data_IF_182684258607
#
_entry.id   IF_182684258607
#
_cell.length_a   1.000
_cell.length_b   1.000
_cell.length_c   1.000
_cell.angle_alpha   90.00
_cell.angle_beta   90.00
_cell.angle_gamma   90.00
#
_symmetry.space_group_name_H-M   'P 1'
#
loop_
_entity.id
_entity.type
_entity.pdbx_description
1 polymer ?
#
# COMPACT_ATOMS: atom_id res chain seq x y z
N UNK A 1 22.42 35.24 -5.75
CA UNK A 1 21.23 34.68 -5.11
C UNK A 1 20.89 35.84 -4.27
N UNK A 2 19.50 36.12 -4.51
CA UNK A 2 18.96 36.87 -3.44
C UNK A 2 18.66 36.09 -2.27
N UNK A 3 18.94 36.24 -0.98
CA UNK A 3 19.03 35.70 0.13
C UNK A 3 17.43 36.31 0.72
N UNK A 4 16.00 35.56 0.71
CA UNK A 4 15.20 35.90 1.12
C UNK A 4 15.39 35.69 2.27
N UNK A 5 14.51 36.52 2.97
CA UNK A 5 15.03 36.74 4.60
C UNK A 5 13.48 35.77 5.31
N UNK A 6 14.29 35.24 6.22
CA UNK A 6 13.79 33.69 6.70
C UNK A 6 11.80 34.02 7.22
N UNK A 7 11.51 35.36 7.40
CA UNK A 7 10.26 35.75 7.51
C UNK A 7 9.00 35.64 6.29
N UNK A 8 9.95 35.87 5.16
CA UNK A 8 9.31 35.83 4.00
C UNK A 8 9.07 34.60 3.63
N UNK A 9 10.01 33.40 4.19
CA UNK A 9 9.67 32.28 3.47
C UNK A 9 8.56 31.76 4.22
N UNK A 10 8.68 31.68 5.56
CA UNK A 10 7.62 31.56 6.42
C UNK A 10 5.83 32.09 6.05
N UNK A 11 5.87 33.44 5.71
CA UNK A 11 4.97 33.99 5.14
C UNK A 11 4.25 33.02 3.69
N UNK A 12 5.05 33.00 2.70
CA UNK A 12 5.06 31.95 1.80
C UNK A 12 4.62 30.68 1.95
N UNK A 13 5.37 29.90 2.59
CA UNK A 13 5.02 28.31 3.00
C UNK A 13 3.35 28.63 3.41
N UNK A 14 2.85 29.28 4.63
CA UNK A 14 1.54 29.53 5.11
C UNK A 14 0.43 29.66 4.05
N UNK A 15 0.95 30.78 3.13
CA UNK A 15 0.08 31.16 2.19
C UNK A 15 -0.57 30.27 1.25
N UNK A 16 1.01 29.47 0.40
CA UNK A 16 1.13 28.29 -0.20
C UNK A 16 0.14 26.73 0.09
N UNK A 17 0.50 26.52 1.67
CA UNK A 17 -0.04 25.54 2.53
C UNK A 17 -1.86 26.09 2.52
N UNK A 18 -2.53 27.53 2.96
CA UNK A 18 -4.13 27.44 2.69
C UNK A 18 -4.47 27.71 1.20
N UNK A 19 -3.78 28.02 0.06
CA UNK A 19 -4.07 27.97 -0.91
C UNK A 19 -4.15 26.81 -1.82
N UNK A 20 -3.51 25.64 -1.09
CA UNK A 20 -3.50 24.70 -1.61
C UNK A 20 -4.63 23.61 -0.57
N UNK A 21 -4.34 24.19 0.33
CA UNK A 21 -5.58 23.52 1.32
C UNK A 21 -7.15 24.09 0.68
N UNK A 22 -7.22 25.45 0.62
CA UNK A 22 -8.96 25.42 -0.33
C UNK A 22 -9.04 25.01 -1.30
N UNK A 23 -7.85 25.03 -2.50
CA UNK A 23 -7.97 24.09 -3.88
C UNK A 23 -8.27 22.96 -4.01
N UNK A 24 -7.37 22.35 -3.02
CA UNK A 24 -7.67 20.55 -2.64
C UNK A 24 -8.96 20.27 -2.05
N UNK A 25 -9.20 20.71 -0.99
CA UNK A 25 -10.07 20.20 0.35
C UNK A 25 -11.74 20.13 -0.98
N UNK A 26 -12.22 21.38 -1.30
CA UNK A 26 -12.96 20.92 -1.96
C UNK A 26 -13.40 19.70 -3.82
N UNK A 27 -12.02 20.15 -3.89
CA UNK A 27 -12.16 18.52 -5.05
C UNK A 27 -12.03 17.25 -4.34
N UNK A 28 -11.28 16.90 -3.47
CA UNK A 28 -11.45 15.67 -2.48
C UNK A 28 -12.18 15.60 -1.98
N UNK A 29 -13.65 16.45 -1.39
CA UNK A 29 -14.90 16.43 -1.03
C UNK A 29 -15.88 16.13 -2.04
N UNK A 30 -15.71 16.81 -2.86
CA UNK A 30 -16.82 16.36 -3.88
C UNK A 30 -16.69 14.99 -4.87
N UNK A 31 -15.34 14.66 -5.02
CA UNK A 31 -14.67 13.32 -5.09
C UNK A 31 -15.27 12.33 -4.27
N UNK A 32 -15.05 12.42 -3.38
CA UNK A 32 -15.63 11.02 -2.16
C UNK A 32 -17.30 11.28 -2.33
N UNK A 33 -18.09 12.27 -2.19
CA UNK A 33 -19.64 12.21 -2.52
C UNK A 33 -20.09 11.65 -3.77
N UNK A 34 -19.14 11.65 -4.79
CA UNK A 34 -19.11 11.06 -6.32
C UNK A 34 -18.90 9.48 -6.37
N UNK A 35 -17.97 9.38 -5.39
CA UNK A 35 -17.95 7.57 -5.25
C UNK A 35 -19.20 6.93 -4.53
N UNK A 36 -20.28 6.23 -5.22
CA UNK A 36 -20.83 5.57 -4.25
C UNK A 36 -20.57 4.45 -3.55
N UNK A 37 -20.42 4.16 -2.58
CA UNK A 37 -19.94 3.59 -1.19
C UNK A 37 -20.55 2.38 -1.20
N UNK A 38 -21.84 2.42 -1.44
CA UNK A 38 -23.00 1.33 -1.53
C UNK A 38 -22.78 -0.17 -2.51
N UNK A 39 -21.68 0.41 -3.75
CA UNK A 39 -21.53 0.06 -5.06
C UNK A 39 -20.95 -0.92 -4.80
N UNK A 40 -21.48 -2.30 -5.21
CA UNK A 40 -20.94 -3.37 -5.53
C UNK A 40 -19.10 -4.01 -5.65
N UNK A 41 -18.62 -3.41 -6.40
CA UNK A 41 -17.82 -3.65 -6.90
C UNK A 41 -16.41 -2.44 -5.93
N UNK A 42 -17.12 -1.39 -5.06
CA UNK A 42 -16.20 -0.53 -4.12
C UNK A 42 -16.10 -1.70 -2.85
N UNK A 43 -17.45 -1.61 -2.42
CA UNK A 43 -17.99 -3.10 -1.23
C UNK A 43 -16.63 -4.34 -1.07
N UNK A 44 -17.01 -4.51 -2.51
CA UNK A 44 -15.85 -5.95 -3.22
C UNK A 44 -14.46 -5.47 -2.50
N UNK A 45 -14.14 -4.69 -3.76
CA UNK A 45 -12.66 -4.21 -3.11
C UNK A 45 -11.94 -3.90 -2.10
N UNK A 46 -12.91 -3.37 -0.85
CA UNK A 46 -12.70 -3.07 0.33
C UNK A 46 -12.31 -4.36 1.44
N UNK A 47 -13.50 -4.76 0.89
CA UNK A 47 -13.07 -6.20 1.42
C UNK A 47 -12.06 -7.71 1.16
N UNK A 48 -12.18 -7.37 -0.24
CA UNK A 48 -10.83 -7.71 -0.93
C UNK A 48 -9.36 -7.04 -0.23
N UNK A 49 -8.96 -6.22 0.04
CA UNK A 49 -7.89 -5.76 0.68
C UNK A 49 -7.87 -6.00 2.37
N UNK A 50 -9.56 -6.53 2.78
CA UNK A 50 -9.39 -6.44 4.35
C UNK A 50 -8.89 -8.01 4.40
N UNK A 51 -9.30 -8.73 3.39
CA UNK A 51 -9.20 -10.08 3.56
C UNK A 51 -7.50 -10.46 2.96
N UNK A 52 -6.99 -9.77 2.32
CA UNK A 52 -5.33 -9.74 1.94
C UNK A 52 -4.89 -9.29 2.85
N UNK A 53 -4.73 -8.12 4.06
CA UNK A 53 -4.49 -7.86 5.11
C UNK A 53 -4.82 -8.78 6.12
N UNK A 54 -5.55 -9.38 5.94
CA UNK A 54 -5.96 -10.93 7.19
C UNK A 54 -5.00 -11.56 6.68
N UNK A 55 -4.62 -12.21 5.27
CA UNK A 55 -4.24 -13.22 5.07
C UNK A 55 -2.67 -12.79 5.23
N UNK A 56 -1.66 -11.63 4.88
CA UNK A 56 -0.49 -11.43 5.14
C UNK A 56 -0.13 -11.59 6.77
N UNK A 57 -1.32 -10.86 7.69
CA UNK A 57 -0.98 -11.27 9.27
C UNK A 57 -0.72 -12.89 9.33
N UNK A 58 -1.84 -13.74 9.13
CA UNK A 58 -2.06 -15.10 9.99
C UNK A 58 -0.95 -15.64 8.85
N UNK A 59 -1.05 -15.54 7.87
CA UNK A 59 0.43 -16.49 7.77
C UNK A 59 1.86 -15.87 7.65
N UNK A 60 2.32 -14.74 8.36
CA UNK A 60 3.19 -14.35 8.75
C UNK A 60 4.30 -14.77 9.06
N UNK A 61 4.14 -16.01 9.74
CA UNK A 61 5.37 -16.95 9.73
C UNK A 61 5.83 -18.47 8.74
N UNK A 62 5.10 -18.08 7.98
CA UNK A 62 5.14 -19.05 6.83
C UNK A 62 6.02 -18.35 5.68
N UNK A 63 7.08 -18.81 5.66
CA UNK A 63 7.70 -17.54 4.23
C UNK A 63 7.41 -18.03 2.63
N UNK A 64 7.20 -19.26 2.43
CA UNK A 64 6.61 -19.22 1.01
C UNK A 64 5.28 -19.01 0.69
N UNK A 65 4.57 -18.74 1.86
CA UNK A 65 2.99 -17.90 1.44
C UNK A 65 3.23 -16.71 0.99
N UNK A 66 4.13 -16.18 2.37
CA UNK A 66 4.68 -15.00 2.06
C UNK A 66 5.39 -14.42 0.57
N UNK A 67 6.37 -14.88 0.02
CA UNK A 67 6.43 -14.65 -1.11
C UNK A 67 5.85 -14.87 -2.06
N UNK A 68 4.90 -15.69 -2.27
CA UNK A 68 3.92 -16.30 -3.27
C UNK A 68 2.93 -14.93 -3.21
N UNK A 69 2.02 -14.52 -1.89
CA UNK A 69 1.70 -12.85 -1.36
C UNK A 69 2.25 -11.87 -1.99
N UNK A 70 3.25 -11.73 -2.07
CA UNK A 70 4.14 -10.97 -2.46
C UNK A 70 4.10 -10.87 -3.84
N UNK A 71 4.59 -11.72 -4.67
CA UNK A 71 4.64 -11.63 -6.06
C UNK A 71 3.08 -11.11 -6.67
N UNK A 72 1.94 -12.08 -5.96
CA UNK A 72 0.59 -11.70 -5.84
C UNK A 72 0.60 -10.23 -6.29
N UNK A 73 0.58 -9.62 -4.99
CA UNK A 73 0.93 -7.90 -4.83
C UNK A 73 0.98 -7.48 -5.89
N UNK A 74 2.55 -7.34 -6.45
CA UNK A 74 2.98 -6.84 -7.80
C UNK A 74 2.35 -7.28 -8.68
N UNK A 75 1.71 -8.69 -8.65
CA UNK A 75 1.12 -8.81 -10.57
C UNK A 75 0.02 -7.52 -10.53
N UNK A 76 -0.80 -7.78 -9.15
CA UNK A 76 -1.83 -6.91 -9.37
C UNK A 76 -1.86 -5.83 -9.59
N UNK A 77 -0.68 -4.93 -9.06
CA UNK A 77 -0.11 -3.46 -8.92
C UNK A 77 0.13 -3.12 -10.67
N UNK A 78 0.95 -4.30 -11.05
CA UNK A 78 1.64 -3.93 -12.34
C UNK A 78 0.32 -4.06 -13.80
N UNK A 79 -0.72 -4.93 -13.09
CA UNK A 79 -1.99 -5.12 -14.48
C UNK A 79 -2.68 -3.81 -13.74
N UNK A 80 -2.52 -3.17 -12.96
CA UNK A 80 -3.85 -2.24 -12.27
C UNK A 80 -4.26 -1.13 -14.08
N UNK A 81 -3.31 -0.94 -15.30
CA UNK A 81 -3.27 0.08 -15.93
C UNK A 81 -4.49 -0.75 -16.86
N UNK A 82 -3.78 -1.94 -17.36
CA UNK A 82 -4.47 -2.96 -18.16
C UNK A 82 -5.84 -2.89 -17.40
N UNK A 83 -6.28 -3.22 -16.29
CA UNK A 83 -8.02 -3.05 -15.75
C UNK A 83 -8.26 -2.29 -15.71
N UNK A 84 -7.34 -1.16 -15.55
CA UNK A 84 -8.30 0.51 -15.69
C UNK A 84 -8.81 0.80 -16.67
N UNK A 85 -7.87 0.76 -18.15
CA UNK A 85 -8.31 0.41 -19.28
C UNK A 85 -9.51 -0.45 -19.92
N UNK A 86 -9.54 -1.98 -19.33
CA UNK A 86 -10.80 -2.82 -19.86
C UNK A 86 -11.92 -2.32 -19.06
N UNK A 87 -11.57 -1.95 -18.33
CA UNK A 87 -13.24 -1.24 -17.18
C UNK A 87 -13.67 0.02 -17.90
N UNK A 88 -12.75 0.97 -18.23
CA UNK A 88 -13.19 2.02 -19.37
C UNK A 88 -14.32 1.59 -20.66
N UNK A 89 -13.12 0.96 -21.46
CA UNK A 89 -14.31 0.48 -22.19
C UNK A 89 -15.53 -0.67 -21.80
N UNK A 90 -15.98 -1.55 -20.81
CA UNK A 90 -16.66 -2.60 -20.25
C UNK A 90 -17.52 -2.29 -19.27
N UNK A 91 -17.55 -0.93 -18.32
CA UNK A 91 -17.70 -0.29 -16.83
C UNK A 91 -19.53 -1.11 -17.23
N UNK A 92 -20.22 -0.55 -17.48
CA UNK A 92 -21.21 -1.22 -17.65
C UNK A 92 -21.31 -3.06 -17.05
N UNK A 93 -20.91 -3.41 -17.38
CA UNK A 93 -20.75 -4.87 -16.46
C UNK A 93 -20.65 -4.96 -15.31
N UNK A 94 -19.46 -4.53 -14.70
CA UNK A 94 -19.00 -4.54 -13.88
C UNK A 94 -19.66 -3.31 -12.96
N UNK A 95 -19.73 -2.03 -13.17
CA UNK A 95 -20.46 -0.84 -12.22
C UNK A 95 -21.89 -0.37 -12.95
N UNK A 96 -22.34 0.14 -12.00
CA UNK A 96 -23.40 1.70 -12.43
C UNK A 96 -22.87 2.99 -12.87
N UNK A 97 -22.02 3.14 -12.92
CA UNK A 97 -21.24 3.93 -13.23
C UNK A 97 -19.86 4.36 -13.48
N UNK A 98 -19.14 5.36 -14.67
CA UNK A 98 -18.17 5.49 -14.97
C UNK A 98 -16.83 5.64 -13.67
N UNK A 99 -16.52 4.94 -12.73
CA UNK A 99 -15.63 4.84 -12.18
C UNK A 99 -13.96 4.84 -12.62
N UNK A 100 -13.70 4.39 -13.93
CA UNK A 100 -12.93 4.17 -14.67
C UNK A 100 -12.22 5.62 -15.52
N UNK A 101 -11.24 5.87 -15.28
CA UNK A 101 -11.15 7.31 -16.06
C UNK A 101 -9.30 7.05 -16.56
N UNK A 102 -9.02 7.82 -17.69
CA UNK A 102 -7.86 7.83 -18.33
C UNK A 102 -6.73 8.18 -17.13
N UNK A 103 -6.95 9.05 -16.10
CA UNK A 103 -5.54 9.28 -15.50
C UNK A 103 -5.35 8.29 -14.57
N UNK A 104 -6.61 7.44 -14.09
CA UNK A 104 -6.66 5.85 -13.08
C UNK A 104 -6.90 6.36 -11.59
N UNK A 105 -7.26 7.62 -10.93
CA UNK A 105 -7.64 8.06 -9.82
C UNK A 105 -8.57 6.86 -9.23
N UNK A 106 -9.25 6.53 -9.75
CA UNK A 106 -9.82 5.75 -9.03
C UNK A 106 -8.95 4.28 -8.52
N UNK A 107 -8.70 3.69 -9.72
CA UNK A 107 -7.59 2.63 -9.64
C UNK A 107 -6.71 2.95 -8.57
N UNK A 108 -5.84 3.99 -9.09
CA UNK A 108 -5.08 4.51 -7.78
C UNK A 108 -5.66 4.42 -6.13
N UNK A 109 -6.21 5.02 -6.49
CA UNK A 109 -6.96 4.84 -4.42
C UNK A 109 -7.70 3.94 -3.87
N UNK A 110 -8.68 2.85 -5.06
CA UNK A 110 -8.88 2.20 -4.21
C UNK A 110 -8.49 0.44 -4.70
N UNK A 111 -7.56 0.36 -5.75
CA UNK A 111 -6.89 -0.29 -6.03
C UNK A 111 -5.17 -1.04 -5.56
N UNK A 112 -4.34 0.37 -6.66
CA UNK A 112 -3.28 -0.29 -6.60
C UNK A 112 -2.90 0.50 -5.42
N UNK A 113 -3.06 2.21 -4.69
CA UNK A 113 -2.41 2.28 -3.24
C UNK A 113 -2.55 1.37 -2.09
N UNK A 114 -4.00 1.07 -1.76
CA UNK A 114 -3.96 0.15 -0.88
C UNK A 114 -3.10 -1.28 -1.17
N UNK A 115 -3.23 -1.78 -2.30
CA UNK A 115 -2.11 -2.69 -2.73
C UNK A 115 -0.46 -2.66 -2.13
N UNK A 116 -0.54 -1.06 -2.84
CA UNK A 116 1.11 -0.71 -2.20
C UNK A 116 1.49 -0.92 -0.70
N UNK A 117 0.21 -0.13 -0.30
CA UNK A 117 0.46 0.02 1.09
C UNK A 117 0.03 -1.49 2.06
N UNK A 118 -0.44 -2.49 1.42
CA UNK A 118 0.00 -3.84 1.85
C UNK A 118 1.36 -4.64 1.54
N UNK A 119 1.60 -4.43 0.68
CA UNK A 119 3.10 -4.68 0.15
C UNK A 119 3.66 -4.02 0.94
N UNK A 120 4.30 -2.91 1.37
CA UNK A 120 4.97 -1.95 2.09
C UNK A 120 5.11 -3.27 3.58
N UNK A 121 3.34 -2.69 4.24
CA UNK A 121 2.95 -3.54 5.40
C UNK A 121 3.84 -4.98 6.04
N UNK A 122 3.80 -5.72 4.42
CA UNK A 122 4.29 -7.28 4.14
C UNK A 122 6.05 -7.06 4.31
N UNK A 123 6.58 -6.15 3.83
CA UNK A 123 7.88 -6.05 3.36
C UNK A 123 8.22 -5.31 5.06
N UNK A 124 7.88 -4.90 6.08
CA UNK A 124 8.52 -4.53 7.10
C UNK A 124 8.25 -5.71 7.87
N UNK A 125 6.77 -6.31 7.87
CA UNK A 125 6.68 -7.51 8.57
C UNK A 125 7.62 -9.08 8.36
N UNK A 126 8.21 -9.05 6.72
CA UNK A 126 9.34 -9.87 6.63
C UNK A 126 10.53 -9.71 7.04
N UNK A 127 10.77 -8.21 7.17
CA UNK A 127 12.14 -7.58 7.68
C UNK A 127 12.58 -8.19 9.07
N UNK A 128 11.35 -7.87 9.74
CA UNK A 128 11.11 -8.12 11.13
C UNK A 128 11.24 -10.13 11.44
N UNK A 129 10.55 -10.61 10.77
CA UNK A 129 11.25 -12.27 10.82
C UNK A 129 12.12 -12.73 10.31
N UNK A 130 12.77 -11.72 9.38
CA UNK A 130 14.36 -12.20 9.10
C UNK A 130 15.40 -11.89 9.95
N UNK A 131 15.08 -10.56 10.69
CA UNK A 131 16.09 -10.42 12.09
C UNK A 131 15.85 -11.58 13.16
N UNK A 132 15.03 -12.07 13.50
CA UNK A 132 14.40 -13.03 14.43
C UNK A 132 14.79 -14.24 13.90
N UNK A 133 15.05 -14.87 12.59
CA UNK A 133 15.29 -16.24 12.10
C UNK A 133 17.36 -15.82 12.20
N UNK A 134 17.64 -14.74 11.89
CA UNK A 134 19.16 -14.92 11.56
C UNK A 134 19.68 -14.78 13.91
N UNK A 135 19.05 -13.89 14.36
CA UNK A 135 19.02 -13.85 15.91
C UNK A 135 19.09 -15.23 16.31
N UNK A 136 18.07 -15.98 15.92
CA UNK A 136 17.73 -17.71 16.63
C UNK A 136 19.05 -18.68 15.89
N UNK A 137 19.54 -18.23 14.78
CA UNK A 137 20.77 -19.14 14.14
C UNK A 137 21.76 -19.02 14.72
N UNK A 138 21.96 -17.54 14.85
CA UNK A 138 23.33 -16.91 15.87
C UNK A 138 23.24 -17.39 17.35
N UNK A 139 21.94 -17.66 18.09
CA UNK A 139 22.66 -18.04 18.89
C UNK A 139 22.30 -19.72 19.11
N UNK A 140 21.97 -20.56 18.37
CA UNK A 140 21.93 -21.59 18.02
C UNK A 140 23.77 -22.36 18.32
N UNK A 141 24.19 -21.60 17.41
CA UNK A 141 25.46 -21.74 16.19
C UNK A 141 26.50 -21.28 17.83
N UNK A 142 26.51 -20.50 18.44
CA UNK A 142 26.77 -20.05 20.25
C UNK A 142 26.90 -20.77 20.72
N UNK A 143 25.93 -21.54 20.87
CA UNK A 143 25.59 -22.95 22.12
C UNK A 143 26.19 -23.93 21.09
N UNK A 144 26.26 -24.34 20.27
CA UNK A 144 26.69 -25.16 19.63
C UNK A 144 28.86 -25.32 19.94
N UNK A 145 29.08 -23.97 19.56
CA UNK A 145 30.04 -23.98 19.52
C UNK A 145 31.10 -24.27 21.54
N UNK A 146 29.70 -23.60 22.11
CA UNK A 146 30.52 -23.74 23.57
C UNK A 146 30.15 -25.12 24.15
N UNK A 147 29.45 -26.08 23.49
CA UNK A 147 28.93 -27.43 24.11
C UNK A 147 30.44 -28.23 23.23
N UNK A 148 31.32 -27.79 22.01
CA UNK A 148 32.27 -28.55 21.36
C UNK A 148 33.74 -27.98 22.43
N UNK A 149 33.44 -26.97 23.09
CA UNK A 149 34.47 -26.53 23.93
C UNK A 149 34.63 -26.76 25.15
N UNK A 150 33.33 -27.67 25.59
CA UNK A 150 33.66 -27.96 26.88
C UNK A 150 33.85 -29.61 26.80
N UNK A 151 33.12 -30.30 25.68
CA UNK A 151 33.72 -31.43 25.32
C UNK A 151 35.20 -31.94 24.75
N UNK A 152 36.27 -30.60 24.50
CA UNK A 152 37.65 -30.92 24.72
C UNK A 152 38.10 -30.49 25.79
#
# INVERSE_FOLDING_TARGET
MAYLPPVAMDRMAAQMERDLRAKYSHLMVQWYEAVDWTEPLVVGLLSFHAALLAALWLTRKWLYTQFALFVLILLLVLSTEQLNAWGRENWRLVVTQRYFDPQGVFMAIFYAGPLLAAGFFQLVLSLKNMVDMVVIVKRAEYRQQLKARKDK
#
